data_IF_302129720779
#
_entry.id   IF_302129720779
#
_cell.length_a   1.000
_cell.length_b   1.000
_cell.length_c   1.000
_cell.angle_alpha   90.00
_cell.angle_beta   90.00
_cell.angle_gamma   90.00
#
_symmetry.space_group_name_H-M   'P 1'
#
loop_
_entity.id
_entity.type
_entity.pdbx_description
1 polymer ?
#
# COMPACT_ATOMS: atom_id res chain seq x y z
N UNK A 1 -4.74 34.71 2.14
CA UNK A 1 -4.71 33.69 3.10
C UNK A 1 -4.00 32.82 1.97
N UNK A 2 -1.93 32.78 2.95
CA UNK A 2 -1.58 31.59 2.77
C UNK A 2 -2.05 29.97 2.49
N UNK A 3 -1.59 29.51 1.59
CA UNK A 3 -2.22 28.45 0.79
C UNK A 3 -2.22 27.46 2.04
N UNK A 4 -1.16 27.42 3.31
CA UNK A 4 -0.91 26.80 4.29
C UNK A 4 -2.41 26.93 5.50
N UNK A 5 -2.29 28.41 5.84
CA UNK A 5 -4.00 28.97 6.07
C UNK A 5 -4.97 28.13 5.58
N UNK A 6 -5.04 28.33 4.53
CA UNK A 6 -6.06 27.69 4.05
C UNK A 6 -6.54 26.16 3.99
N UNK A 7 -5.38 25.70 4.25
CA UNK A 7 -5.48 24.18 4.89
C UNK A 7 -5.59 24.05 6.28
N UNK A 8 -5.48 24.67 7.23
CA UNK A 8 -5.40 24.49 8.28
C UNK A 8 -6.99 25.13 8.84
N UNK A 9 -7.27 26.09 7.80
CA UNK A 9 -8.66 26.52 7.94
C UNK A 9 -9.54 25.32 7.24
N UNK A 10 -9.21 24.86 6.73
CA UNK A 10 -10.24 23.80 5.83
C UNK A 10 -9.89 22.58 6.69
N UNK A 11 -9.62 22.00 7.45
CA UNK A 11 -9.19 20.70 8.34
C UNK A 11 -10.75 20.91 9.46
N UNK A 12 -11.03 19.64 9.08
CA UNK A 12 -12.88 19.35 9.90
C UNK A 12 -13.89 19.82 9.21
N UNK A 13 -13.45 20.85 8.22
CA UNK A 13 -14.66 21.17 7.06
C UNK A 13 -14.50 20.42 6.25
N UNK A 14 -13.99 19.52 5.40
CA UNK A 14 -13.54 19.41 4.43
C UNK A 14 -15.04 18.33 3.59
N UNK A 15 -15.96 17.27 4.47
CA UNK A 15 -16.76 16.55 4.08
C UNK A 15 -17.85 18.09 3.29
N UNK A 16 -18.47 19.27 3.77
CA UNK A 16 -19.01 20.23 3.83
C UNK A 16 -18.47 20.92 2.72
N UNK A 17 -17.00 21.36 2.79
CA UNK A 17 -16.68 22.06 1.42
C UNK A 17 -16.71 21.35 0.30
N UNK A 18 -16.45 19.61 0.05
CA UNK A 18 -16.52 19.35 -0.82
C UNK A 18 -18.07 18.17 -1.42
N UNK A 19 -19.04 18.62 -0.26
CA UNK A 19 -20.37 18.45 -0.30
C UNK A 19 -20.79 20.10 -1.39
N UNK A 20 -20.44 20.94 -1.15
CA UNK A 20 -20.57 22.48 -1.90
C UNK A 20 -19.96 22.68 -3.30
N UNK A 21 -18.58 22.14 -3.49
CA UNK A 21 -17.66 22.59 -4.34
C UNK A 21 -17.81 20.89 -5.12
N UNK A 22 -18.16 19.68 -5.07
CA UNK A 22 -17.91 18.64 -5.79
C UNK A 22 -19.81 17.76 -5.62
N UNK A 23 -20.53 18.44 -5.94
CA UNK A 23 -22.17 17.43 -5.15
C UNK A 23 -21.89 16.44 -6.26
N UNK A 24 -21.00 15.56 -7.13
CA UNK A 24 -21.06 14.66 -7.74
C UNK A 24 -20.25 13.55 -6.71
N UNK A 25 -19.63 14.33 -5.72
CA UNK A 25 -18.69 13.06 -4.34
C UNK A 25 -20.34 13.15 -3.19
N UNK A 26 -21.69 13.72 -3.31
CA UNK A 26 -22.61 13.49 -2.34
C UNK A 26 -22.74 12.21 -1.99
N UNK A 27 -22.88 10.83 -2.67
CA UNK A 27 -22.98 9.66 -2.46
C UNK A 27 -22.17 8.48 -1.55
N UNK A 28 -20.98 9.43 -1.86
CA UNK A 28 -19.62 8.80 -1.05
C UNK A 28 -19.18 9.96 0.51
N UNK A 29 -19.89 11.12 0.30
CA UNK A 29 -20.00 11.96 1.12
C UNK A 29 -21.32 11.57 2.61
N UNK A 30 -21.76 11.06 2.18
CA UNK A 30 -23.16 10.36 2.90
C UNK A 30 -22.84 9.03 3.82
N UNK A 31 -21.79 8.01 2.75
CA UNK A 31 -21.49 7.27 3.78
C UNK A 31 -20.07 6.81 3.35
N UNK A 32 -19.19 7.51 4.22
CA UNK A 32 -17.80 7.55 4.52
C UNK A 32 -17.44 6.12 4.72
N UNK A 33 -16.65 5.87 3.82
CA UNK A 33 -15.50 4.39 3.74
C UNK A 33 -16.22 3.99 3.63
N UNK A 34 -17.38 3.79 2.72
CA UNK A 34 -17.99 2.52 1.92
C UNK A 34 -17.85 3.09 0.33
N UNK A 35 -18.19 1.89 -0.56
CA UNK A 35 -17.34 1.73 -1.43
C UNK A 35 -19.08 2.23 -2.48
N UNK A 36 -18.82 3.34 -3.20
CA UNK A 36 -19.78 4.06 -4.48
C UNK A 36 -19.28 4.11 -5.76
N UNK A 37 -20.22 3.93 -7.11
CA UNK A 37 -19.73 4.31 -8.19
C UNK A 37 -18.76 5.51 -8.13
N UNK A 38 -17.48 5.39 -9.01
CA UNK A 38 -16.81 6.65 -9.05
C UNK A 38 -17.25 8.08 -9.96
N UNK A 39 -17.22 8.94 -8.95
CA UNK A 39 -17.78 10.29 -9.49
C UNK A 39 -17.44 10.63 -11.47
N UNK A 40 -16.13 10.04 -11.24
CA UNK A 40 -15.06 10.63 -12.50
C UNK A 40 -16.01 9.43 -13.30
N UNK A 41 -15.47 8.38 -14.11
CA UNK A 41 -15.61 6.87 -14.48
C UNK A 41 -17.15 6.28 -14.29
N UNK A 42 -17.47 6.48 -13.26
CA UNK A 42 -18.72 5.49 -13.34
C UNK A 42 -18.03 4.06 -12.19
N UNK A 43 -18.87 3.14 -12.84
CA UNK A 43 -19.19 1.95 -12.16
C UNK A 43 -19.58 1.50 -11.11
N UNK A 44 -19.51 0.41 -10.64
CA UNK A 44 -20.45 -0.22 -9.40
C UNK A 44 -20.53 0.33 -8.15
N UNK A 45 -18.75 0.50 -7.19
CA UNK A 45 -18.45 0.68 -6.13
C UNK A 45 -16.88 0.55 -6.20
N UNK A 46 -16.17 1.48 -7.04
CA UNK A 46 -14.61 1.93 -7.79
C UNK A 46 -14.55 2.68 -6.78
N UNK A 47 -14.95 3.82 -5.83
CA UNK A 47 -14.86 5.07 -5.34
C UNK A 47 -15.30 4.58 -3.51
N UNK A 48 -14.60 5.16 -2.77
CA UNK A 48 -15.28 5.99 -1.66
C UNK A 48 -14.07 6.76 -1.09
N UNK A 49 -14.64 7.59 -0.13
CA UNK A 49 -13.83 8.50 0.64
C UNK A 49 -13.53 7.79 1.79
N UNK A 50 -11.89 8.59 2.18
CA UNK A 50 -11.74 8.05 3.65
C UNK A 50 -12.76 8.19 5.00
N UNK A 51 -12.43 7.12 5.79
CA UNK A 51 -13.84 7.54 7.07
C UNK A 51 -13.78 8.90 7.54
N UNK A 52 -12.44 9.44 7.79
CA UNK A 52 -11.86 11.10 8.26
C UNK A 52 -12.00 11.81 7.43
N UNK A 53 -12.68 11.98 6.55
CA UNK A 53 -12.38 13.08 4.77
C UNK A 53 -13.07 14.25 5.76
N UNK A 54 -13.69 14.61 6.81
CA UNK A 54 -14.13 15.82 7.09
C UNK A 54 -12.65 15.92 7.76
N UNK A 55 -11.91 15.44 8.40
CA UNK A 55 -10.45 16.12 8.60
C UNK A 55 -9.70 16.34 7.35
N UNK A 56 -9.43 15.30 6.43
CA UNK A 56 -8.53 14.96 5.59
C UNK A 56 -8.92 15.45 4.47
N UNK A 57 -9.87 15.04 3.54
CA UNK A 57 -10.53 15.54 2.46
C UNK A 57 -10.63 14.84 1.26
N UNK A 58 -9.68 12.98 1.94
CA UNK A 58 -8.95 12.36 0.95
C UNK A 58 -10.28 11.24 0.51
N UNK A 59 -9.86 10.56 -0.07
CA UNK A 59 -10.45 9.17 -0.90
C UNK A 59 -9.88 8.15 -1.93
N UNK A 60 -10.24 7.34 -2.14
CA UNK A 60 -9.47 6.69 -3.58
C UNK A 60 -10.75 6.07 -4.16
N UNK A 61 -10.24 5.56 -5.53
CA UNK A 61 -10.61 5.20 -6.88
C UNK A 61 -10.00 3.77 -6.83
N UNK A 62 -10.68 2.94 -6.91
CA UNK A 62 -9.63 1.34 -7.34
C UNK A 62 -9.21 1.71 -8.55
N UNK A 63 -10.10 2.42 -9.67
CA UNK A 63 -9.40 2.75 -11.22
C UNK A 63 -8.02 4.16 -11.43
N UNK A 64 -8.85 5.42 -10.44
CA UNK A 64 -8.20 6.60 -10.80
C UNK A 64 -7.20 6.78 -9.76
N UNK A 65 -6.98 6.04 -8.75
CA UNK A 65 -5.73 6.04 -7.06
C UNK A 65 -6.49 6.80 -6.32
N UNK A 66 -5.43 7.29 -5.51
CA UNK A 66 -5.48 7.53 -4.31
C UNK A 66 -5.59 9.21 -4.53
N UNK A 67 -6.78 10.01 -3.87
CA UNK A 67 -6.67 11.19 -3.64
C UNK A 67 -6.40 11.30 -1.90
N UNK A 68 -5.30 11.88 -1.80
CA UNK A 68 -4.77 12.02 -0.16
C UNK A 68 -5.33 12.92 0.54
N UNK A 69 -6.15 14.19 0.12
CA UNK A 69 -6.53 15.25 0.82
C UNK A 69 -7.69 15.92 -0.60
N UNK A 70 -8.23 16.88 0.71
CA UNK A 70 -9.36 17.59 -0.04
C UNK A 70 -9.56 18.47 -1.48
N UNK A 71 -7.69 18.57 -1.76
CA UNK A 71 -7.44 20.08 -2.66
C UNK A 71 -7.34 18.62 -3.53
N UNK A 72 -6.60 17.56 -3.31
CA UNK A 72 -6.48 16.62 -4.08
C UNK A 72 -7.76 15.78 -5.29
N UNK A 73 -8.77 15.58 -3.93
CA UNK A 73 -10.31 14.93 -4.31
C UNK A 73 -10.91 15.78 -4.89
N UNK A 74 -10.77 17.47 -4.34
CA UNK A 74 -11.84 18.53 -5.47
C UNK A 74 -11.21 18.34 -6.97
N UNK A 75 -10.05 18.65 -6.80
CA UNK A 75 -9.18 18.75 -8.49
C UNK A 75 -9.51 17.55 -9.10
N UNK A 76 -9.54 16.47 -8.24
CA UNK A 76 -9.64 15.09 -9.45
C UNK A 76 -11.18 15.23 -9.63
N UNK A 77 -12.09 14.87 -8.68
CA UNK A 77 -13.69 15.44 -8.91
C UNK A 77 -14.15 16.54 -9.90
N UNK A 78 -13.57 17.80 -9.98
CA UNK A 78 -13.83 18.63 -10.52
C UNK A 78 -12.88 19.21 -12.41
N UNK A 79 -12.00 18.17 -11.77
CA UNK A 79 -11.11 18.85 -13.17
C UNK A 79 -10.17 20.56 -13.14
N UNK A 80 -10.26 20.77 -12.22
CA UNK A 80 -9.71 22.19 -11.53
C UNK A 80 -8.50 21.87 -11.45
N UNK A 81 -7.77 23.30 -12.18
CA UNK A 81 -6.19 23.24 -11.26
C UNK A 81 -6.24 23.55 -10.07
N UNK A 82 -5.08 23.38 -9.18
CA UNK A 82 -4.61 23.64 -8.17
C UNK A 82 -5.17 25.19 -7.53
N UNK A 83 -5.17 26.35 -8.42
CA UNK A 83 -4.96 27.63 -8.07
C UNK A 83 -6.31 27.78 -8.30
N UNK A 84 -7.40 26.85 -8.97
CA UNK A 84 -8.79 27.53 -8.85
C UNK A 84 -9.12 26.82 -7.64
N UNK A 85 -9.17 25.58 -7.39
CA UNK A 85 -9.74 25.03 -6.19
C UNK A 85 -9.44 26.18 -5.24
N UNK A 86 -8.14 26.13 -4.68
CA UNK A 86 -7.85 26.68 -3.68
C UNK A 86 -8.65 28.56 -3.93
N UNK A 87 -9.00 28.85 -4.84
CA UNK A 87 -9.73 29.86 -4.91
C UNK A 87 -11.12 29.59 -4.59
N UNK A 88 -11.85 28.32 -5.02
CA UNK A 88 -13.14 28.17 -4.82
C UNK A 88 -13.12 27.77 -2.98
N UNK A 89 -12.16 27.32 -2.56
CA UNK A 89 -12.13 26.74 -1.05
C UNK A 89 -11.79 27.85 -0.32
N UNK A 90 -11.37 28.91 -0.85
CA UNK A 90 -10.99 30.55 0.06
C UNK A 90 -12.34 30.93 0.16
N UNK A 91 -12.86 31.30 -1.20
CA UNK A 91 -14.53 31.18 -1.19
C UNK A 91 -15.60 30.90 -0.09
N UNK A 92 -15.49 30.01 -0.48
CA UNK A 92 -16.44 29.02 0.90
C UNK A 92 -15.92 29.17 2.10
N UNK A 93 -15.01 29.08 2.51
CA UNK A 93 -14.35 29.54 4.02
C UNK A 93 -14.65 31.25 4.55
N UNK A 94 -14.74 32.06 3.60
CA UNK A 94 -15.01 33.73 3.22
C UNK A 94 -16.40 33.76 3.89
N UNK A 95 -16.97 32.94 2.96
CA UNK A 95 -18.70 33.45 3.36
C UNK A 95 -18.98 32.31 4.32
N UNK A 96 -18.34 31.97 5.13
CA UNK A 96 -18.43 30.59 6.25
C UNK A 96 -18.22 31.60 7.05
N UNK A 97 -17.76 33.04 7.35
CA UNK A 97 -17.75 33.47 8.91
C UNK A 97 -19.33 34.27 9.21
N UNK A 98 -20.45 33.92 8.54
CA UNK A 98 -21.84 34.29 8.57
C UNK A 98 -22.49 33.21 9.05
N UNK A 99 -21.98 33.31 10.50
CA UNK A 99 -23.20 32.26 11.68
C UNK A 99 -22.15 30.95 11.23
N UNK A 100 -22.01 30.10 12.94
CA UNK A 100 -21.08 29.61 12.86
C UNK A 100 -22.93 28.68 13.08
N UNK A 101 -22.95 27.89 12.59
CA UNK A 101 -24.28 26.60 12.38
C UNK A 101 -23.75 25.50 13.60
N UNK A 102 -24.38 25.91 14.41
CA UNK A 102 -24.02 24.90 15.82
C UNK A 102 -23.60 23.48 15.62
N UNK A 103 -22.79 23.19 15.51
CA UNK A 103 -21.89 22.02 15.04
C UNK A 103 -23.14 20.79 15.69
N UNK A 104 -24.16 19.95 15.06
CA UNK A 104 -24.90 19.13 15.10
C UNK A 104 -23.70 18.20 15.52
N UNK A 105 -23.74 17.86 17.01
CA UNK A 105 -22.48 16.98 16.93
C UNK A 105 -23.86 15.21 16.94
N UNK A 106 -23.55 15.25 15.64
CA UNK A 106 -24.32 13.82 14.64
C UNK A 106 -23.27 12.69 15.80
N UNK A 107 -24.44 12.22 16.78
CA UNK A 107 -23.95 11.51 17.73
C UNK A 107 -24.04 9.79 16.92
N UNK A 108 -22.93 9.75 15.80
CA UNK A 108 -22.58 8.83 15.14
C UNK A 108 -23.21 7.49 15.76
N UNK A 109 -24.33 7.13 15.06
CA UNK A 109 -24.90 6.19 15.69
C UNK A 109 -24.14 4.67 14.95
N UNK A 110 -23.08 4.39 15.68
CA UNK A 110 -22.06 3.22 15.44
C UNK A 110 -22.40 2.02 15.59
N UNK A 111 -23.91 1.33 15.40
CA UNK A 111 -23.96 0.28 15.65
C UNK A 111 -23.96 -0.89 15.27
N UNK A 112 -23.53 -0.45 13.67
CA UNK A 112 -23.79 -1.63 12.63
C UNK A 112 -22.01 -1.57 12.35
N UNK A 113 -21.55 -0.58 11.94
CA UNK A 113 -20.38 -0.51 11.94
C UNK A 113 -18.95 -1.22 13.25
N UNK A 114 -19.44 -0.79 14.24
CA UNK A 114 -18.22 -1.22 15.58
C UNK A 114 -18.43 -2.78 15.10
N UNK A 115 -19.68 -3.54 15.19
CA UNK A 115 -19.65 -5.19 15.14
C UNK A 115 -19.19 -5.72 14.02
N UNK A 116 -19.35 -4.77 12.96
CA UNK A 116 -18.10 -5.41 11.50
C UNK A 116 -16.99 -5.66 11.90
N UNK A 117 -16.32 -4.18 12.15
CA UNK A 117 -15.16 -3.61 12.66
C UNK A 117 -14.64 -5.36 13.91
N UNK A 118 -15.42 -5.20 14.49
CA UNK A 118 -15.07 -6.45 15.85
C UNK A 118 -15.19 -7.74 15.21
N UNK A 119 -16.06 -8.22 14.39
CA UNK A 119 -15.90 -9.50 13.27
C UNK A 119 -14.78 -9.38 12.10
N UNK A 120 -14.18 -7.94 11.83
CA UNK A 120 -13.34 -8.25 11.23
C UNK A 120 -11.96 -8.33 11.86
N UNK A 121 -11.34 -7.83 13.10
CA UNK A 121 -10.62 -7.95 14.20
C UNK A 121 -10.74 -9.63 14.61
N UNK A 122 -11.74 -9.81 15.11
CA UNK A 122 -11.78 -11.60 15.51
C UNK A 122 -11.34 -12.41 14.50
N UNK A 123 -11.99 -12.12 13.03
CA UNK A 123 -11.21 -12.87 11.70
C UNK A 123 -9.50 -12.83 11.84
N UNK A 124 -8.88 -12.02 11.55
CA UNK A 124 -7.85 -11.51 11.59
C UNK A 124 -7.26 -12.33 12.79
N UNK A 125 -7.30 -11.45 13.73
CA UNK A 125 -6.52 -12.35 15.26
C UNK A 125 -6.86 -14.12 14.86
N UNK A 126 -7.73 -14.62 14.81
CA UNK A 126 -8.37 -15.69 14.08
C UNK A 126 -6.98 -16.49 13.28
N UNK A 127 -7.10 -15.77 12.09
CA UNK A 127 -5.83 -16.59 11.05
C UNK A 127 -4.95 -16.39 11.38
N UNK A 128 -4.64 -15.43 11.76
CA UNK A 128 -3.22 -15.04 12.59
C UNK A 128 -2.73 -16.18 14.06
N UNK A 129 -3.84 -16.46 14.75
CA UNK A 129 -3.36 -16.99 15.86
C UNK A 129 -3.79 -19.25 15.27
N UNK A 130 -4.46 -18.98 14.52
CA UNK A 130 -4.30 -20.50 13.58
C UNK A 130 -3.10 -20.72 12.63
N UNK A 131 -1.93 -19.55 12.86
CA UNK A 131 -0.86 -19.70 11.29
C UNK A 131 0.55 -20.17 12.98
N UNK A 132 1.11 -20.96 11.98
CA UNK A 132 1.89 -21.54 12.30
C UNK A 132 3.74 -20.72 11.80
N UNK A 133 5.02 -20.91 12.69
CA UNK A 133 5.65 -20.58 11.67
C UNK A 133 6.06 -21.37 10.82
N UNK A 134 7.08 -20.81 9.75
CA UNK A 134 7.84 -21.50 8.72
C UNK A 134 8.68 -22.43 8.91
N UNK A 135 9.49 -22.28 9.61
CA UNK A 135 10.41 -23.16 10.01
C UNK A 135 9.71 -24.50 10.31
N UNK A 136 8.84 -24.46 11.18
CA UNK A 136 7.81 -25.62 11.76
C UNK A 136 7.58 -26.66 10.75
N UNK A 137 7.11 -28.09 11.19
CA UNK A 137 7.63 -29.22 10.37
C UNK A 137 6.40 -29.11 9.41
N UNK A 138 5.14 -28.62 9.82
CA UNK A 138 3.86 -28.55 8.92
C UNK A 138 3.83 -27.87 8.14
N UNK A 139 4.80 -26.46 7.73
CA UNK A 139 4.82 -25.44 7.20
C UNK A 139 5.24 -25.81 5.85
N UNK A 140 5.30 -26.76 5.37
CA UNK A 140 6.03 -27.70 3.99
C UNK A 140 5.94 -26.88 3.21
N UNK A 141 4.58 -26.91 2.99
CA UNK A 141 3.97 -25.87 1.32
C UNK A 141 4.69 -24.71 1.33
N UNK A 142 4.91 -23.81 2.42
CA UNK A 142 5.50 -22.74 2.46
C UNK A 142 6.94 -22.56 2.02
N UNK A 143 7.53 -23.75 2.74
CA UNK A 143 8.84 -23.74 2.06
C UNK A 143 9.44 -24.28 1.09
N UNK A 144 8.91 -25.36 0.35
CA UNK A 144 8.52 -25.38 -1.12
C UNK A 144 8.47 -24.25 -2.05
N UNK A 145 7.26 -23.81 -1.37
CA UNK A 145 6.80 -21.82 -2.60
C UNK A 145 8.32 -21.29 -2.45
N UNK A 146 9.14 -20.99 -1.44
CA UNK A 146 10.01 -20.37 -0.91
C UNK A 146 11.42 -21.16 -1.87
N UNK A 147 11.50 -22.48 -1.81
CA UNK A 147 12.57 -23.55 -2.42
C UNK A 147 12.28 -23.10 -3.93
N UNK A 148 11.13 -23.43 -4.49
CA UNK A 148 10.79 -23.39 -6.00
C UNK A 148 10.89 -21.68 -6.49
N UNK A 149 11.30 -20.52 -5.81
CA UNK A 149 11.36 -19.47 -6.49
C UNK A 149 13.23 -19.50 -6.20
N UNK A 150 13.73 -20.09 -5.40
CA UNK A 150 15.38 -19.82 -5.36
C UNK A 150 16.01 -19.38 -3.83
N UNK A 151 14.28 -19.03 -3.27
CA UNK A 151 14.79 -18.31 -2.10
C UNK A 151 15.00 -19.25 -0.70
N UNK A 152 16.72 -18.77 -0.28
CA UNK A 152 17.49 -19.92 0.60
C UNK A 152 17.50 -19.59 1.79
N UNK A 153 16.93 -18.50 1.59
CA UNK A 153 17.47 -17.66 3.36
C UNK A 153 16.24 -17.84 4.41
N UNK A 154 16.52 -18.25 5.87
CA UNK A 154 15.10 -18.48 6.75
C UNK A 154 14.42 -17.57 6.76
N UNK A 155 13.02 -18.18 6.51
CA UNK A 155 12.10 -17.08 6.54
C UNK A 155 12.01 -16.12 7.15
N UNK A 156 11.79 -15.06 7.47
CA UNK A 156 11.17 -13.91 8.33
C UNK A 156 10.36 -14.29 9.41
N UNK A 157 9.84 -13.95 10.27
CA UNK A 157 9.51 -13.81 11.65
C UNK A 157 8.07 -13.32 10.88
N UNK A 158 8.05 -11.93 10.25
CA UNK A 158 6.76 -11.86 9.94
C UNK A 158 6.00 -11.94 8.32
N UNK A 159 6.41 -13.52 8.66
CA UNK A 159 5.85 -14.66 7.58
C UNK A 159 5.52 -15.39 8.30
N UNK A 160 4.46 -15.93 8.28
CA UNK A 160 3.42 -17.42 8.18
C UNK A 160 2.83 -17.55 7.18
N UNK A 161 2.68 -19.98 7.89
CA UNK A 161 1.81 -20.78 7.39
C UNK A 161 0.79 -20.83 8.02
N UNK A 162 -0.31 -20.79 7.44
CA UNK A 162 -1.63 -21.08 7.76
C UNK A 162 -2.28 -22.78 6.97
N UNK A 163 -2.43 -23.65 7.75
CA UNK A 163 -2.45 -24.96 7.08
C UNK A 163 -3.20 -25.05 6.01
N UNK A 164 -4.90 -24.56 6.06
CA UNK A 164 -6.28 -24.36 5.27
C UNK A 164 -6.54 -23.13 5.94
N UNK A 165 -6.59 -22.30 4.23
CA UNK A 165 -7.54 -20.96 4.81
C UNK A 165 -8.15 -20.80 3.74
N UNK A 166 -9.34 -20.61 4.13
CA UNK A 166 -10.77 -20.73 3.10
C UNK A 166 -10.64 -19.31 1.97
N UNK A 167 -10.76 -19.82 1.06
CA UNK A 167 -10.69 -18.71 -0.28
C UNK A 167 -12.11 -18.59 -0.95
N UNK A 168 -12.14 -16.90 -1.09
CA UNK A 168 -13.40 -16.85 -1.37
C UNK A 168 -13.37 -15.74 -2.27
N UNK A 169 -14.55 -16.60 -3.57
CA UNK A 169 -14.70 -15.14 -4.90
C UNK A 169 -15.93 -14.23 -4.89
N UNK A 170 -15.76 -12.86 -4.36
CA UNK A 170 -16.55 -12.13 -3.77
C UNK A 170 -17.05 -12.65 -2.42
N UNK A 171 -18.41 -12.97 -1.99
CA UNK A 171 -19.31 -13.78 -0.75
C UNK A 171 -18.97 -15.05 -1.17
N UNK A 172 -18.68 -15.75 -2.03
CA UNK A 172 -18.74 -17.85 -2.41
C UNK A 172 -17.35 -18.02 -1.56
N UNK A 173 -17.79 -18.81 -0.94
CA UNK A 173 -16.58 -19.57 -0.67
C UNK A 173 -16.57 -20.74 -0.97
N UNK A 174 -14.75 -20.55 -2.16
CA UNK A 174 -14.54 -21.31 -3.58
C UNK A 174 -13.57 -22.53 -3.00
N UNK A 175 -12.92 -22.51 -1.86
CA UNK A 175 -12.04 -24.28 -0.88
C UNK A 175 -11.29 -23.50 0.09
N UNK A 176 -10.71 -24.51 0.44
CA UNK A 176 -9.63 -23.50 1.45
C UNK A 176 -8.25 -24.51 1.01
N UNK A 177 -7.38 -23.54 1.25
CA UNK A 177 -6.01 -23.21 0.56
C UNK A 177 -5.08 -23.62 1.63
N UNK A 178 -3.85 -24.35 1.76
CA UNK A 178 -2.65 -23.83 2.79
C UNK A 178 -2.31 -22.43 1.84
N UNK A 179 -2.17 -21.34 3.29
CA UNK A 179 -1.49 -20.09 2.70
C UNK A 179 -0.04 -19.51 3.64
N UNK A 180 0.74 -18.81 2.57
CA UNK A 180 1.83 -18.02 3.40
C UNK A 180 0.97 -16.76 3.46
N UNK A 181 1.39 -16.46 4.62
CA UNK A 181 0.43 -15.54 5.92
C UNK A 181 1.92 -13.97 5.77
N UNK A 182 1.35 -12.99 5.80
CA UNK A 182 1.99 -11.85 6.17
C UNK A 182 1.32 -10.57 6.38
N UNK A 183 1.70 -10.04 7.64
CA UNK A 183 1.32 -8.90 8.66
C UNK A 183 1.55 -7.67 7.68
N UNK A 184 0.64 -7.24 7.61
CA UNK A 184 0.58 -5.59 6.89
C UNK A 184 0.47 -4.70 8.05
N UNK A 185 1.54 -4.03 7.98
CA UNK A 185 1.87 -2.58 9.48
C UNK A 185 1.33 -1.37 9.02
N UNK A 186 0.54 -0.40 9.86
CA UNK A 186 0.46 0.82 9.63
C UNK A 186 2.03 1.61 9.75
N UNK A 187 1.68 2.99 9.22
CA UNK A 187 2.89 3.68 9.63
C UNK A 187 3.31 3.46 10.82
N UNK A 188 2.11 3.77 12.14
CA UNK A 188 3.23 3.51 13.31
C UNK A 188 3.59 1.86 13.93
N UNK A 189 3.27 1.15 12.85
CA UNK A 189 4.25 -0.32 13.03
C UNK A 189 2.61 -0.93 13.56
N UNK A 190 1.43 -0.64 13.74
CA UNK A 190 0.23 -1.42 14.23
C UNK A 190 -0.31 -1.91 13.23
N UNK A 191 -0.55 -3.51 13.68
CA UNK A 191 -1.20 -4.47 12.57
C UNK A 191 -2.40 -3.66 12.11
N UNK A 192 -2.40 -3.94 10.75
CA UNK A 192 -3.75 -3.55 9.57
C UNK A 192 -4.63 -4.58 9.39
N UNK A 193 -3.83 -5.53 8.32
CA UNK A 193 -4.65 -6.78 7.50
C UNK A 193 -3.60 -7.65 7.56
N UNK A 194 -4.08 -8.54 7.00
CA UNK A 194 -2.90 -9.92 6.48
C UNK A 194 -3.18 -9.67 5.29
N UNK A 195 -1.91 -10.15 4.50
CA UNK A 195 -1.91 -10.40 3.53
C UNK A 195 -1.56 -11.92 3.07
N UNK A 196 -2.28 -12.53 2.34
CA UNK A 196 -2.11 -14.41 1.80
C UNK A 196 -1.96 -14.50 0.17
N UNK A 197 -1.15 -15.44 0.22
CA UNK A 197 -0.58 -15.89 -0.76
C UNK A 197 -1.50 -17.19 -0.39
N UNK A 198 -2.19 -17.70 -1.29
CA UNK A 198 -2.57 -19.08 -1.71
C UNK A 198 -1.73 -20.26 -2.23
N UNK A 199 -1.67 -21.35 -1.88
CA UNK A 199 -0.77 -22.31 -2.26
C UNK A 199 -1.14 -23.90 -2.33
N UNK A 200 -0.98 -24.83 -3.06
CA UNK A 200 -1.44 -26.17 -3.42
C UNK A 200 -0.43 -26.96 -1.96
N UNK A 201 -0.40 -27.87 -1.32
CA UNK A 201 0.30 -29.35 -1.14
C UNK A 201 1.94 -28.89 -1.11
N UNK A 202 2.18 -28.98 -2.44
CA UNK A 202 3.46 -28.73 -3.08
C UNK A 202 3.83 -27.90 -3.30
N UNK A 203 3.73 -26.53 -3.00
CA UNK A 203 4.16 -25.35 -2.39
C UNK A 203 4.13 -24.59 -4.31
N UNK A 204 3.37 -24.53 -4.78
CA UNK A 204 2.98 -23.84 -5.89
C UNK A 204 1.25 -22.99 -5.67
N UNK A 205 1.46 -21.76 -6.50
CA UNK A 205 0.57 -21.18 -5.94
C UNK A 205 -1.01 -22.02 -6.43
N UNK A 206 -2.08 -21.70 -5.38
CA UNK A 206 -3.27 -21.99 -5.91
C UNK A 206 -3.76 -22.00 -7.38
N UNK A 207 -4.45 -22.76 -7.92
CA UNK A 207 -5.29 -23.06 -9.24
C UNK A 207 -6.75 -21.74 -8.65
N UNK A 208 -6.31 -20.90 -8.30
CA UNK A 208 -7.75 -20.02 -8.49
C UNK A 208 -7.39 -18.72 -8.94
N UNK A 209 -9.04 -17.94 -9.09
CA UNK A 209 -8.41 -16.48 -10.01
C UNK A 209 -7.46 -15.88 -9.77
N UNK A 210 -7.63 -15.22 -8.04
CA UNK A 210 -6.40 -14.44 -7.41
C UNK A 210 -5.83 -15.22 -5.98
N UNK A 211 -4.82 -15.78 -6.50
CA UNK A 211 -3.93 -16.33 -5.54
C UNK A 211 -3.23 -15.45 -4.14
N UNK A 212 -3.36 -14.20 -4.74
CA UNK A 212 -2.91 -12.94 -3.45
C UNK A 212 -3.65 -12.34 -3.19
N UNK A 213 -3.88 -11.90 -2.13
CA UNK A 213 -5.11 -11.36 -1.73
C UNK A 213 -5.29 -10.94 -0.41
N UNK A 214 -4.97 -9.50 -0.24
CA UNK A 214 -5.69 -9.09 1.29
C UNK A 214 -6.99 -9.36 2.11
N UNK A 215 -6.91 -9.58 3.78
CA UNK A 215 -7.94 -10.06 4.79
C UNK A 215 -8.09 -8.18 3.92
N UNK A 216 -9.87 -8.28 4.48
CA UNK A 216 -10.85 -7.21 4.80
C UNK A 216 -10.32 -6.80 6.41
N UNK A 217 -10.08 -5.63 6.55
CA UNK A 217 -9.87 -4.80 7.76
C UNK A 217 -10.39 -3.52 8.37
N UNK A 218 -10.40 -3.56 10.13
CA UNK A 218 -11.63 -2.27 10.19
C UNK A 218 -11.54 -1.36 10.00
N UNK A 219 -12.69 -0.51 10.07
CA UNK A 219 -12.37 1.09 9.15
C UNK A 219 -11.47 2.09 9.96
N UNK A 220 -11.38 1.89 10.92
CA UNK A 220 -10.49 2.65 12.03
C UNK A 220 -8.74 2.15 11.74
N UNK A 221 -8.31 1.14 11.09
CA UNK A 221 -7.27 0.39 10.37
C UNK A 221 -6.87 1.52 9.10
N UNK A 222 -5.76 2.20 8.98
CA UNK A 222 -5.17 2.71 7.91
C UNK A 222 -4.04 1.57 7.19
N UNK A 223 -4.22 1.40 6.12
CA UNK A 223 -3.24 0.53 5.12
C UNK A 223 -2.20 1.46 4.59
N UNK A 224 -3.03 2.79 3.88
CA UNK A 224 -2.09 3.52 2.83
C UNK A 224 -0.54 3.67 4.16
N UNK A 225 0.41 3.81 3.26
CA UNK A 225 1.75 4.37 3.62
C UNK A 225 2.07 3.38 5.03
N UNK A 226 1.66 2.49 4.93
CA UNK A 226 2.09 1.10 5.26
C UNK A 226 2.77 -0.18 4.56
N UNK A 227 2.99 -1.05 5.13
CA UNK A 227 4.34 -2.19 4.64
C UNK A 227 4.17 -3.68 5.11
N UNK A 228 4.61 -3.99 4.61
CA UNK A 228 5.19 -5.60 5.40
C UNK A 228 6.44 -5.49 5.91
N UNK A 229 6.75 -5.63 6.85
CA UNK A 229 8.07 -5.34 7.31
C UNK A 229 8.96 -6.48 7.36
N UNK A 230 9.51 -7.14 6.64
CA UNK A 230 10.26 -8.29 6.27
C UNK A 230 11.52 -8.34 6.92
N UNK A 231 12.18 -7.51 7.59
CA UNK A 231 13.39 -7.41 8.78
C UNK A 231 13.29 -6.43 9.47
N UNK A 232 13.74 -7.02 10.44
CA UNK A 232 13.87 -5.59 12.00
C UNK A 232 14.56 -4.48 10.84
N UNK A 233 14.49 -3.23 11.42
CA UNK A 233 15.66 -1.83 11.68
C UNK A 233 16.93 -2.64 12.44
N UNK A 234 17.98 -2.89 11.85
CA UNK A 234 19.32 -3.06 12.76
C UNK A 234 19.32 -1.61 12.83
N UNK A 235 19.74 -1.38 14.44
CA UNK A 235 19.97 -0.09 14.79
C UNK A 235 20.83 1.20 14.27
N UNK A 236 21.44 0.65 13.58
CA UNK A 236 22.38 1.35 12.40
C UNK A 236 22.24 1.84 11.60
N UNK A 237 21.12 1.47 11.00
CA UNK A 237 21.40 1.79 9.35
C UNK A 237 20.16 2.79 9.11
N UNK A 238 20.27 3.69 8.77
CA UNK A 238 19.40 5.06 8.36
C UNK A 238 19.03 4.65 6.92
N UNK A 239 18.90 3.52 6.13
CA UNK A 239 18.51 3.14 5.24
C UNK A 239 17.69 2.28 4.74
N UNK A 240 16.51 2.16 4.22
CA UNK A 240 15.38 1.13 3.78
C UNK A 240 15.69 0.50 2.81
N UNK A 241 15.69 -0.58 1.88
CA UNK A 241 14.77 -1.24 1.07
C UNK A 241 13.71 -1.55 1.17
N UNK A 242 13.33 -1.20 -0.18
CA UNK A 242 11.75 -1.39 -0.68
C UNK A 242 11.79 -2.36 -1.90
N UNK A 243 10.79 -3.07 -1.65
CA UNK A 243 10.25 -3.96 -3.18
C UNK A 243 8.72 -3.86 -2.87
N UNK A 244 7.84 -4.41 -4.19
CA UNK A 244 6.64 -4.06 -4.20
C UNK A 244 6.34 -5.49 -3.32
N UNK A 245 6.34 -6.38 -4.30
CA UNK A 245 5.75 -7.97 -3.86
C UNK A 245 6.58 -8.42 -2.85
N UNK A 246 6.05 -9.36 -1.70
CA UNK A 246 6.56 -10.39 -0.60
C UNK A 246 8.41 -11.11 -1.32
N UNK A 247 7.57 -11.72 -2.50
CA UNK A 247 8.79 -12.74 -3.29
C UNK A 247 9.94 -11.79 -3.87
N UNK A 248 9.65 -10.58 -4.23
CA UNK A 248 10.64 -9.83 -4.67
C UNK A 248 11.10 -9.30 -3.60
N UNK A 249 10.41 -8.87 -2.44
CA UNK A 249 11.47 -8.53 -1.50
C UNK A 249 12.41 -9.52 -0.57
N UNK A 250 12.15 -10.64 -0.48
CA UNK A 250 12.83 -11.45 -0.61
C UNK A 250 13.73 -11.96 -1.16
N UNK A 251 14.03 -11.89 -2.34
CA UNK A 251 14.90 -11.98 -2.82
C UNK A 251 16.01 -10.85 -3.23
N UNK A 252 15.31 -9.33 -2.86
CA UNK A 252 16.67 -8.22 -2.33
C UNK A 252 16.81 -8.73 -0.96
N UNK A 253 16.30 -9.23 -0.07
CA UNK A 253 17.14 -9.66 1.30
C UNK A 253 17.77 -10.84 1.10
N UNK A 254 17.88 -11.77 -0.19
CA UNK A 254 18.44 -12.91 -0.30
C UNK A 254 20.07 -12.05 -1.46
N UNK A 255 20.02 -11.71 -1.84
CA UNK A 255 20.32 -11.10 -3.23
C UNK A 255 21.45 -9.91 -2.72
N UNK A 256 21.10 -9.30 -1.27
CA UNK A 256 21.60 -7.98 -1.07
C UNK A 256 22.41 -8.66 0.57
N UNK A 257 22.89 -9.94 0.87
CA UNK A 257 23.04 -10.64 2.01
C UNK A 257 24.45 -9.76 2.46
N UNK A 258 24.56 -9.62 3.91
CA UNK A 258 25.90 -8.79 4.19
C UNK A 258 25.38 -7.35 4.29
N UNK A 259 24.39 -6.92 3.64
CA UNK A 259 24.15 -5.11 4.20
C UNK A 259 23.43 -5.01 5.37
N UNK A 260 23.01 -6.21 5.91
CA UNK A 260 22.01 -5.76 6.75
C UNK A 260 20.83 -4.58 6.90
N UNK A 261 20.67 -4.09 5.95
CA UNK A 261 19.47 -3.28 5.38
C UNK A 261 17.77 -4.20 5.58
N UNK A 262 17.10 -3.08 6.63
CA UNK A 262 15.59 -3.96 6.51
C UNK A 262 15.13 -3.58 5.35
N UNK A 263 14.58 -4.83 4.97
CA UNK A 263 13.89 -5.04 3.53
C UNK A 263 12.41 -4.75 4.12
N UNK A 264 11.40 -3.65 3.67
CA UNK A 264 9.70 -4.01 3.24
C UNK A 264 9.43 -4.68 1.95
N UNK A 265 7.75 -5.08 2.54
CA UNK A 265 7.49 -5.10 0.95
C UNK A 265 5.59 -4.33 0.97
N UNK A 266 5.85 -3.30 -0.03
CA UNK A 266 4.59 -2.99 0.11
C UNK A 266 3.17 -3.38 -0.66
N UNK A 267 3.20 -4.47 -0.72
CA UNK A 267 2.41 -5.61 -1.33
C UNK A 267 2.10 -5.51 -2.88
N UNK A 268 1.53 -4.20 -3.19
CA UNK A 268 1.50 -3.60 -4.70
C UNK A 268 2.00 -2.15 -4.87
N UNK A 269 1.87 -1.86 -6.02
CA UNK A 269 2.33 -0.56 -6.49
C UNK A 269 1.57 0.70 -6.05
N UNK A 270 0.22 0.33 -5.79
CA UNK A 270 -0.66 1.75 -4.87
C UNK A 270 0.08 2.10 -3.22
N UNK A 271 0.28 1.29 -2.58
CA UNK A 271 1.03 1.10 -1.25
C UNK A 271 2.38 1.67 -1.58
N UNK A 272 3.40 1.06 -2.49
CA UNK A 272 4.80 1.35 -3.02
C UNK A 272 4.19 3.32 -3.11
N UNK A 273 3.38 3.24 -4.13
CA UNK A 273 3.68 5.10 -4.43
C UNK A 273 3.10 6.12 -3.29
N UNK A 274 2.77 5.16 -2.04
CA UNK A 274 2.00 6.26 -0.64
C UNK A 274 3.01 5.87 0.34
N UNK A 275 3.88 4.70 -0.10
CA UNK A 275 4.84 4.48 1.63
C UNK A 275 5.21 5.44 2.40
N UNK A 276 4.91 5.71 3.57
CA UNK A 276 6.09 6.63 4.46
C UNK A 276 6.36 5.54 5.27
N UNK A 277 8.09 6.06 5.05
CA UNK A 277 9.35 5.46 5.81
C UNK A 277 8.94 6.00 7.33
N UNK A 278 9.66 4.98 7.87
CA UNK A 278 9.76 5.29 9.56
C UNK A 278 10.83 6.25 9.66
N UNK A 279 10.65 7.16 10.33
CA UNK A 279 11.65 8.24 11.01
C UNK A 279 12.96 8.22 10.87
N UNK A 280 13.79 6.63 11.48
CA UNK A 280 15.01 6.58 10.72
C UNK A 280 15.76 6.40 9.70
N UNK A 281 14.69 5.89 8.70
CA UNK A 281 15.03 6.14 7.84
C UNK A 281 14.93 7.31 6.59
N UNK A 282 16.34 7.59 6.59
CA UNK A 282 16.49 9.05 6.33
C UNK A 282 17.30 8.52 4.53
N UNK A 283 16.98 7.35 4.12
CA UNK A 283 17.47 7.27 2.90
C UNK A 283 16.52 6.00 2.53
N UNK A 284 15.90 5.92 1.73
CA UNK A 284 14.99 4.49 0.98
C UNK A 284 15.58 4.34 -0.67
N UNK A 285 16.04 3.19 -0.64
CA UNK A 285 16.18 2.40 -2.11
C UNK A 285 15.12 1.26 -2.58
N UNK A 286 14.61 1.91 -4.05
CA UNK A 286 13.23 1.14 -4.27
C UNK A 286 13.97 0.12 -5.11
N UNK A 287 13.29 -1.20 -5.06
CA UNK A 287 13.42 -2.27 -5.61
C UNK A 287 12.81 -2.55 -6.36
N UNK A 288 12.06 -1.49 -7.74
CA UNK A 288 11.13 -1.46 -8.51
C UNK A 288 10.90 -2.72 -9.58
N UNK A 289 9.81 -3.05 -10.10
CA UNK A 289 9.55 -4.03 -10.79
C UNK A 289 9.96 -3.28 -12.59
N UNK A 290 10.19 -4.12 -13.88
CA UNK A 290 10.00 -3.63 -14.92
C UNK A 290 9.02 -4.24 -15.64
N UNK A 291 8.25 -3.70 -15.63
CA UNK A 291 6.85 -4.05 -16.55
C UNK A 291 6.79 -3.63 -18.03
N UNK A 292 6.30 -4.65 -18.84
CA UNK A 292 6.26 -3.90 -20.06
C UNK A 292 5.29 -2.43 -19.85
N UNK A 293 5.49 -1.82 -21.33
CA UNK A 293 4.22 -0.87 -21.26
C UNK A 293 3.48 -0.93 -21.68
N UNK A 294 2.21 -0.33 -20.87
CA UNK A 294 1.05 -0.25 -21.97
C UNK A 294 -0.10 0.75 -21.71
N UNK A 295 -1.08 1.29 -22.39
CA UNK A 295 -1.78 2.05 -22.88
C UNK A 295 -2.02 2.84 -21.30
N UNK A 296 -2.62 2.36 -19.84
CA UNK A 296 -2.45 3.39 -19.13
C UNK A 296 -0.95 3.57 -18.13
N UNK A 297 -0.04 2.81 -18.40
CA UNK A 297 1.28 3.24 -18.05
C UNK A 297 2.50 2.99 -18.97
N UNK A 298 2.94 3.57 -19.55
CA UNK A 298 3.55 4.05 -20.71
C UNK A 298 5.05 3.57 -20.55
N UNK A 299 5.54 3.81 -19.25
CA UNK A 299 6.69 3.20 -18.68
C UNK A 299 6.32 2.27 -17.92
N UNK A 300 6.07 1.60 -17.98
CA UNK A 300 5.84 0.17 -16.85
C UNK A 300 5.20 0.46 -15.70
N UNK A 301 4.03 0.39 -15.31
CA UNK A 301 3.69 -0.21 -14.07
C UNK A 301 4.65 -0.17 -12.63
N UNK A 302 5.16 -0.74 -12.51
CA UNK A 302 5.96 -0.71 -11.43
C UNK A 302 7.23 0.25 -11.17
N UNK A 303 7.45 0.36 -12.53
CA UNK A 303 8.60 1.69 -12.91
C UNK A 303 8.11 3.26 -12.85
N UNK A 304 6.96 3.33 -12.55
CA UNK A 304 5.82 4.91 -12.79
C UNK A 304 5.53 4.55 -11.60
N UNK A 305 5.53 3.31 -10.25
CA UNK A 305 5.12 3.53 -8.76
C UNK A 305 6.55 3.74 -8.11
N UNK A 306 7.59 3.20 -8.55
CA UNK A 306 8.74 3.70 -7.79
C UNK A 306 9.30 5.14 -8.48
N UNK A 307 9.03 5.63 -9.41
CA UNK A 307 9.36 6.78 -9.06
C UNK A 307 8.63 7.84 -8.88
N UNK A 308 7.27 7.76 -8.35
CA UNK A 308 6.14 8.71 -7.94
C UNK A 308 6.88 8.76 -6.16
N UNK A 309 7.00 7.21 -6.09
CA UNK A 309 7.74 7.13 -4.78
C UNK A 309 9.11 8.20 -4.40
N UNK A 310 9.54 8.13 -5.41
CA UNK A 310 11.26 8.78 -4.91
C UNK A 310 11.22 9.83 -4.88
N UNK A 311 10.12 10.20 -6.58
CA UNK A 311 9.80 12.10 -6.05
C UNK A 311 9.04 12.54 -4.86
N UNK A 312 8.16 11.61 -3.95
CA UNK A 312 7.31 12.09 -3.15
C UNK A 312 8.44 12.34 -1.83
N UNK A 313 9.08 11.39 -2.21
CA UNK A 313 10.13 11.34 -0.76
C UNK A 313 11.08 12.72 -0.71
N UNK A 314 12.01 12.91 -1.89
CA UNK A 314 12.63 14.40 -1.88
C UNK A 314 11.65 15.21 -1.82
N UNK A 315 10.54 15.13 -1.74
CA UNK A 315 10.08 16.49 -1.36
C UNK A 315 9.84 16.60 -0.42
N UNK A 316 9.82 15.56 0.60
CA UNK A 316 10.09 15.49 2.18
C UNK A 316 11.38 15.16 2.73
N UNK A 317 12.48 15.90 2.13
CA UNK A 317 13.89 15.88 2.45
C UNK A 317 14.66 14.48 2.74
N UNK A 318 13.51 13.48 2.09
CA UNK A 318 14.50 11.83 2.53
C UNK A 318 15.38 11.44 1.07
N UNK A 319 15.99 11.34 1.32
CA UNK A 319 16.95 10.55 -0.05
C UNK A 319 16.61 9.08 -0.06
N UNK A 320 16.07 9.63 -1.82
CA UNK A 320 15.39 8.16 -2.76
C UNK A 320 15.80 8.10 -3.83
N UNK A 321 16.43 7.05 -4.32
CA UNK A 321 16.71 6.36 -5.65
C UNK A 321 15.96 4.71 -5.78
N UNK A 322 15.40 4.56 -7.09
CA UNK A 322 15.17 3.23 -7.46
C UNK A 322 15.85 2.58 -8.59
N UNK A 323 15.96 1.36 -8.35
CA UNK A 323 16.51 0.61 -9.58
C UNK A 323 15.65 -0.61 -9.24
N UNK A 324 15.84 -0.45 -11.19
CA UNK A 324 15.37 -1.62 -12.22
C UNK A 324 16.10 -2.81 -12.11
N UNK A 325 15.98 -3.66 -12.53
CA UNK A 325 16.06 -4.66 -12.99
C UNK A 325 16.87 -4.36 -14.59
N UNK A 326 18.53 -4.58 -14.59
CA UNK A 326 18.76 -4.88 -16.32
C UNK A 326 18.48 -6.00 -16.99
N UNK A 327 17.92 -5.55 -18.23
CA UNK A 327 18.00 -6.87 -19.38
C UNK A 327 16.80 -6.68 -19.80
N UNK A 328 16.49 -6.99 -20.91
CA UNK A 328 15.35 -7.35 -21.44
C UNK A 328 14.07 -7.90 -20.64
N UNK A 329 12.64 -7.59 -20.65
CA UNK A 329 12.11 -9.12 -20.50
C UNK A 329 11.70 -10.27 -20.96
N UNK A 330 12.21 -11.10 -20.68
CA UNK A 330 11.94 -12.08 -21.72
C UNK A 330 10.63 -12.39 -22.39
N UNK A 331 10.70 -13.12 -23.75
CA UNK A 331 9.73 -13.15 -24.45
C UNK A 331 8.61 -14.12 -23.84
N UNK A 332 7.13 -13.54 -24.13
CA UNK A 332 5.55 -13.77 -23.17
C UNK A 332 5.86 -13.37 -21.79
N UNK A 333 6.69 -12.95 -20.97
CA UNK A 333 6.50 -12.80 -19.72
C UNK A 333 6.15 -11.23 -19.72
N UNK A 334 5.30 -10.65 -18.60
CA UNK A 334 4.62 -9.73 -18.45
C UNK A 334 5.89 -8.77 -17.74
N UNK A 335 6.38 -9.02 -16.74
CA UNK A 335 7.76 -8.29 -16.43
C UNK A 335 8.99 -8.84 -16.33
N UNK A 336 9.80 -8.28 -15.63
CA UNK A 336 11.23 -8.98 -15.38
C UNK A 336 11.32 -8.25 -13.64
N UNK A 337 11.45 -9.02 -12.55
CA UNK A 337 11.61 -8.48 -11.63
C UNK A 337 12.45 -9.08 -10.73
N UNK A 338 13.29 -8.63 -9.59
CA UNK A 338 14.15 -9.28 -8.57
C UNK A 338 14.45 -11.07 -8.19
N UNK A 339 13.29 -11.40 -8.27
CA UNK A 339 13.26 -12.97 -7.87
C UNK A 339 13.56 -13.60 -9.52
N UNK A 340 13.26 -13.01 -10.35
CA UNK A 340 13.99 -12.97 -11.71
C UNK A 340 15.13 -12.66 -12.00
N UNK A 341 16.18 -11.99 -11.53
CA UNK A 341 17.28 -11.77 -11.06
C UNK A 341 18.34 -12.82 -10.34
N UNK A 342 17.06 -12.51 -9.01
CA UNK A 342 18.16 -13.95 -8.01
C UNK A 342 18.31 -15.46 -8.77
N UNK A 343 16.82 -15.84 -9.50
CA UNK A 343 17.43 -17.46 -10.64
C UNK A 343 18.32 -17.34 -11.30
N UNK A 344 18.10 -16.47 -11.94
CA UNK A 344 19.08 -16.42 -12.86
C UNK A 344 21.13 -15.79 -12.69
N UNK A 345 20.93 -14.85 -11.94
CA UNK A 345 21.92 -14.43 -11.38
C UNK A 345 23.03 -14.63 -10.09
N UNK A 346 21.77 -15.37 -9.37
CA UNK A 346 21.93 -15.08 -7.36
C UNK A 346 22.18 -13.90 -7.16
N UNK A 347 22.91 -13.95 -6.25
CA UNK A 347 23.66 -12.40 -5.90
C UNK A 347 24.14 -11.25 -6.27
N UNK A 348 25.31 -11.86 -7.33
CA UNK A 348 25.79 -11.21 -8.68
C UNK A 348 24.82 -10.02 -8.95
N UNK A 349 23.71 -10.50 -9.46
CA UNK A 349 22.89 -9.74 -10.18
C UNK A 349 22.48 -8.59 -9.73
N UNK A 350 22.66 -8.75 -8.10
CA UNK A 350 21.75 -7.55 -7.18
C UNK A 350 23.41 -6.19 -6.95
N UNK A 351 22.97 -5.14 -6.70
CA UNK A 351 23.83 -3.67 -7.19
C UNK A 351 24.52 -4.00 -5.46
N UNK A 352 25.80 -3.64 -5.54
CA UNK A 352 26.83 -3.88 -4.34
C UNK A 352 26.13 -2.38 -3.53
N UNK A 353 25.29 -2.61 -2.29
CA UNK A 353 24.53 -1.89 -1.32
C UNK A 353 25.67 -0.90 -0.67
N UNK A 354 26.67 -1.10 -0.40
CA UNK A 354 27.65 -0.19 0.51
C UNK A 354 28.26 0.97 -0.59
N UNK A 355 28.51 0.63 -1.96
CA UNK A 355 28.85 1.13 -2.97
C UNK A 355 27.28 2.37 -3.05
N UNK A 356 26.31 1.90 -3.55
CA UNK A 356 25.20 2.86 -3.71
C UNK A 356 24.88 3.74 -2.42
N UNK A 357 25.15 3.49 -1.48
CA UNK A 357 24.77 4.37 -0.05
C UNK A 357 26.09 5.84 0.06
N UNK A 358 27.11 4.46 -0.18
CA UNK A 358 28.68 5.63 -0.12
C UNK A 358 28.30 7.00 -1.98
N UNK A 359 27.62 6.36 -2.70
CA UNK A 359 27.04 7.06 -3.97
C UNK A 359 26.07 7.88 -3.37
N UNK A 360 24.71 7.96 -2.87
CA UNK A 360 24.42 8.69 -2.30
C UNK A 360 24.82 9.49 -0.87
N UNK A 361 24.96 9.14 -0.36
CA UNK A 361 26.25 10.31 0.29
C UNK A 361 27.05 11.44 -0.18
N UNK A 362 27.64 11.01 -1.11
CA UNK A 362 28.49 12.10 -1.92
C UNK A 362 27.73 13.60 -2.38
N UNK A 363 26.10 12.52 -3.16
CA UNK A 363 25.05 13.24 -4.17
C UNK A 363 24.58 14.32 -2.94
N UNK A 364 24.49 14.66 -1.56
CA UNK A 364 23.50 15.25 -0.54
C UNK A 364 25.19 16.41 0.28
#
# INVERSE_FOLDING_TARGET
MEVEEVKIAAQGMWDSILRSLAPQLRDALERPGHHVPCPVHGGKDGYRTFPDVAETGGGVCNTCGVHADGFATLMWATGMNFKDALGEVVGYLQLGTARPLPARVVKRERTSDEREDEKLRQSLNRVWNESIQICERDAEPARLYLARRGIALSPPEALRFHPSLSYYEGKEKCGEYPAMISMVSGTQGNAVTIHRIYLTQDGIKAPVKSPKKLMAYPGDRQIIGGAIRLSPASGKSSTLLVAEGVETSLAVIEGTKGSNFPVWSTVNALLMENLIPPDWATRVIIFGDKDRPTEQHPKGHGQEAAKKLVQRLWQRGIQASAIIPAGEIPPGEKSLDWLDILKTKGSAGFPVMNMIERAMRNAA
#
